data_IF_752409865109
#
_entry.id   IF_752409865109
#
_cell.length_a   1.000
_cell.length_b   1.000
_cell.length_c   1.000
_cell.angle_alpha   90.00
_cell.angle_beta   90.00
_cell.angle_gamma   90.00
#
_symmetry.space_group_name_H-M   'P 1'
#
loop_
_entity.id
_entity.type
_entity.pdbx_description
1 polymer ?
#
# COMPACT_ATOMS: atom_id res chain seq x y z
N UNK A 1 17.13 -12.46 29.41
CA UNK A 1 17.58 -13.67 28.45
C UNK A 1 17.62 -13.88 27.06
N UNK A 2 16.64 -12.53 26.48
CA UNK A 2 16.61 -12.80 24.73
C UNK A 2 17.70 -13.37 24.00
N UNK A 3 18.83 -12.90 24.84
CA UNK A 3 20.37 -13.46 24.23
C UNK A 3 21.06 -14.60 24.50
N UNK A 4 20.22 -15.10 25.25
CA UNK A 4 20.59 -17.10 25.70
C UNK A 4 20.96 -17.71 24.28
N UNK A 5 21.38 -18.98 24.54
CA UNK A 5 21.59 -19.90 23.29
C UNK A 5 20.19 -20.40 22.90
N UNK A 6 19.17 -20.54 23.98
CA UNK A 6 17.61 -20.83 23.70
C UNK A 6 17.08 -19.27 22.87
N UNK A 7 16.91 -18.45 23.29
CA UNK A 7 16.39 -17.63 22.53
C UNK A 7 17.23 -17.35 21.11
N UNK A 8 18.14 -17.58 21.03
CA UNK A 8 18.95 -17.56 19.55
C UNK A 8 18.30 -18.69 18.76
N UNK A 9 18.15 -19.89 19.58
CA UNK A 9 17.83 -20.91 18.49
C UNK A 9 15.96 -20.66 18.00
N UNK A 10 15.30 -20.23 18.73
CA UNK A 10 13.88 -19.92 18.52
C UNK A 10 14.38 -18.74 17.50
N UNK A 11 14.56 -17.96 17.62
CA UNK A 11 14.55 -16.83 16.72
C UNK A 11 14.99 -17.36 15.43
N UNK A 12 16.61 -17.41 15.40
CA UNK A 12 16.52 -18.48 14.01
C UNK A 12 15.94 -19.35 13.60
N UNK A 13 15.05 -20.52 14.34
CA UNK A 13 13.95 -20.93 13.84
C UNK A 13 12.79 -20.64 13.14
N UNK A 14 12.71 -18.87 13.81
CA UNK A 14 11.29 -18.12 13.61
C UNK A 14 11.66 -17.75 11.94
N UNK A 15 12.92 -16.87 11.91
CA UNK A 15 13.29 -16.30 10.82
C UNK A 15 13.39 -17.23 9.94
N UNK A 16 14.06 -18.48 9.77
CA UNK A 16 14.37 -19.84 8.49
C UNK A 16 13.08 -20.06 8.34
N UNK A 17 12.24 -20.17 9.28
CA UNK A 17 10.84 -20.58 8.56
C UNK A 17 10.14 -19.36 8.21
N UNK A 18 9.99 -18.32 8.60
CA UNK A 18 9.36 -16.93 7.62
C UNK A 18 10.45 -16.99 6.43
N UNK A 19 11.89 -17.01 5.79
CA UNK A 19 12.26 -17.22 4.65
C UNK A 19 11.55 -18.04 3.71
N UNK A 20 11.35 -19.41 4.22
CA UNK A 20 10.66 -19.76 3.80
C UNK A 20 9.51 -19.98 3.46
N UNK A 21 8.37 -19.20 3.95
CA UNK A 21 7.63 -19.07 3.67
C UNK A 21 7.22 -18.01 2.74
N UNK A 22 7.98 -16.52 2.77
CA UNK A 22 8.54 -16.10 1.94
C UNK A 22 8.57 -15.92 0.56
N UNK A 23 9.72 -17.62 0.41
CA UNK A 23 9.80 -17.57 -0.71
C UNK A 23 9.27 -18.65 -1.47
N UNK A 24 8.08 -19.33 -0.72
CA UNK A 24 6.84 -20.20 -1.14
C UNK A 24 6.11 -19.01 -2.08
N UNK A 25 5.65 -17.85 -1.05
CA UNK A 25 4.75 -16.60 -1.40
C UNK A 25 5.00 -16.29 -2.43
N UNK A 26 5.98 -15.52 -2.72
CA UNK A 26 7.01 -15.19 -3.85
C UNK A 26 6.58 -16.21 -5.10
N UNK A 27 6.84 -17.36 -5.05
CA UNK A 27 7.15 -18.26 -6.21
C UNK A 27 5.42 -18.43 -6.70
N UNK A 28 4.09 -18.41 -5.62
CA UNK A 28 2.87 -18.58 -6.29
C UNK A 28 2.38 -17.40 -6.55
N UNK A 29 2.66 -15.97 -5.94
CA UNK A 29 2.47 -14.84 -5.93
C UNK A 29 2.85 -14.64 -7.62
N UNK A 30 4.09 -14.60 -8.12
CA UNK A 30 4.37 -14.52 -8.97
C UNK A 30 4.08 -15.05 -10.45
N UNK A 31 3.76 -16.66 -10.40
CA UNK A 31 2.80 -17.14 -10.91
C UNK A 31 1.10 -16.41 -11.07
N UNK A 32 0.51 -16.18 -10.25
CA UNK A 32 -0.59 -15.88 -10.27
C UNK A 32 -0.83 -14.17 -11.25
N UNK A 33 -0.21 -13.28 -10.59
CA UNK A 33 0.02 -12.28 -10.84
C UNK A 33 1.01 -12.17 -12.76
N UNK A 34 1.66 -13.54 -13.05
CA UNK A 34 2.27 -12.96 -14.44
C UNK A 34 1.18 -13.08 -15.28
N UNK A 35 -0.07 -14.27 -14.61
CA UNK A 35 -1.10 -15.29 -15.75
C UNK A 35 -1.94 -14.24 -15.77
N UNK A 36 -2.58 -13.57 -14.53
CA UNK A 36 -3.24 -11.96 -14.84
C UNK A 36 -2.61 -11.32 -15.89
N UNK A 37 -1.51 -10.89 -15.90
CA UNK A 37 -0.72 -9.87 -16.89
C UNK A 37 -0.86 -10.10 -17.87
N UNK A 38 -0.59 -11.57 -18.26
CA UNK A 38 -0.47 -11.92 -19.80
C UNK A 38 -1.90 -11.86 -20.35
N UNK A 39 -2.73 -12.34 -19.62
CA UNK A 39 -4.54 -12.50 -20.14
C UNK A 39 -4.61 -11.41 -19.99
N UNK A 40 -4.61 -10.19 -19.50
CA UNK A 40 -4.81 -8.21 -19.59
C UNK A 40 -3.94 -7.58 -20.85
N UNK A 41 -2.93 -8.45 -20.84
CA UNK A 41 -1.89 -7.05 -21.76
C UNK A 41 -1.91 -7.80 -23.06
N UNK A 42 -2.09 -9.40 -23.07
CA UNK A 42 -1.84 -10.14 -24.59
C UNK A 42 -2.13 -9.63 -25.62
N UNK A 43 -2.93 -8.29 -25.31
CA UNK A 43 -3.86 -7.89 -26.69
C UNK A 43 -3.17 -6.46 -27.05
N UNK A 44 -2.12 -5.89 -25.96
CA UNK A 44 -1.38 -4.71 -26.09
C UNK A 44 -0.38 -4.98 -27.53
N UNK A 45 -0.61 -3.76 -28.61
CA UNK A 45 0.74 -3.51 -29.52
C UNK A 45 1.82 -3.81 -29.00
N UNK A 46 2.55 -3.53 -27.97
CA UNK A 46 3.56 -3.35 -26.98
C UNK A 46 4.36 -4.66 -26.61
N UNK A 47 2.99 -5.85 -25.99
CA UNK A 47 3.65 -6.54 -25.31
C UNK A 47 4.32 -7.84 -25.62
N UNK A 48 5.43 -8.11 -24.73
CA UNK A 48 6.31 -9.27 -25.17
C UNK A 48 5.99 -9.95 -23.35
N UNK A 49 6.11 -11.25 -23.96
CA UNK A 49 6.44 -12.03 -22.76
C UNK A 49 7.23 -11.52 -21.47
N UNK A 50 8.57 -11.48 -22.25
CA UNK A 50 9.36 -11.76 -21.57
C UNK A 50 9.71 -9.71 -20.79
N UNK A 51 8.51 -8.88 -21.19
CA UNK A 51 8.40 -7.77 -20.39
C UNK A 51 7.16 -8.09 -19.84
N UNK A 52 6.35 -8.80 -19.75
CA UNK A 52 5.42 -9.18 -18.88
C UNK A 52 6.03 -9.61 -17.75
N UNK A 53 6.79 -10.80 -18.13
CA UNK A 53 7.80 -11.50 -16.27
C UNK A 53 7.90 -10.47 -15.95
N UNK A 54 9.04 -9.43 -16.27
CA UNK A 54 9.80 -8.24 -15.51
C UNK A 54 8.55 -7.39 -14.99
N UNK A 55 7.69 -6.99 -15.78
CA UNK A 55 6.49 -6.29 -15.20
C UNK A 55 6.08 -7.31 -13.95
N UNK A 56 5.63 -8.20 -14.13
CA UNK A 56 5.41 -9.50 -12.77
C UNK A 56 6.23 -8.79 -11.59
N UNK A 57 7.61 -9.35 -11.86
CA UNK A 57 9.08 -9.34 -11.07
C UNK A 57 8.72 -7.68 -9.88
N UNK A 58 8.43 -6.28 -10.57
CA UNK A 58 8.58 -5.38 -10.63
C UNK A 58 7.59 -5.23 -8.89
N UNK A 59 6.48 -5.72 -9.59
CA UNK A 59 5.07 -5.53 -8.85
C UNK A 59 5.18 -6.39 -7.93
N UNK A 60 5.89 -7.45 -7.90
CA UNK A 60 6.45 -8.41 -6.30
C UNK A 60 5.83 -7.83 -5.27
N UNK A 61 6.56 -6.85 -5.26
CA UNK A 61 6.76 -6.40 -3.66
C UNK A 61 5.50 -5.90 -2.98
N UNK A 62 4.98 -4.75 -3.73
CA UNK A 62 3.73 -4.67 -3.64
C UNK A 62 3.02 -5.79 -3.14
N UNK A 63 2.53 -6.56 -3.57
CA UNK A 63 1.21 -7.67 -3.43
C UNK A 63 2.08 -8.43 -1.85
N UNK A 64 3.76 -8.66 -2.46
CA UNK A 64 4.00 -9.71 -1.04
C UNK A 64 3.65 -8.69 0.17
N UNK A 65 3.51 -7.09 0.33
CA UNK A 65 3.43 -6.12 1.36
C UNK A 65 2.42 -6.74 2.17
N UNK A 66 1.37 -6.49 1.51
CA UNK A 66 -0.06 -7.39 1.74
C UNK A 66 -0.53 -8.20 2.40
N UNK A 67 0.76 -9.21 1.93
CA UNK A 67 0.82 -10.60 2.27
C UNK A 67 1.14 -10.94 3.59
N UNK A 68 2.27 -10.01 3.78
CA UNK A 68 2.91 -10.33 5.07
C UNK A 68 2.68 -10.18 6.59
N UNK A 69 1.23 -9.98 6.73
CA UNK A 69 0.24 -9.89 7.93
C UNK A 69 0.12 -11.47 8.29
N UNK A 70 -0.18 -12.34 7.29
CA UNK A 70 -0.47 -13.93 6.66
C UNK A 70 0.81 -14.69 7.12
N UNK A 71 1.61 -14.53 6.42
CA UNK A 71 2.84 -14.69 6.71
C UNK A 71 3.32 -14.41 8.37
N UNK A 72 2.84 -13.41 8.58
CA UNK A 72 3.88 -13.70 9.82
C UNK A 72 2.63 -14.52 11.24
N UNK A 73 1.38 -15.06 10.70
CA UNK A 73 0.45 -15.59 11.43
C UNK A 73 0.74 -17.02 11.12
N UNK A 74 0.89 -17.25 9.91
CA UNK A 74 1.15 -18.73 9.41
C UNK A 74 2.57 -19.27 10.18
N UNK A 75 3.63 -18.51 9.69
CA UNK A 75 5.10 -18.46 10.51
C UNK A 75 5.32 -18.76 12.06
N UNK A 76 4.42 -17.86 13.05
CA UNK A 76 4.40 -18.00 14.42
C UNK A 76 3.14 -19.29 14.80
N UNK A 77 1.71 -19.79 13.98
CA UNK A 77 1.37 -21.05 14.04
C UNK A 77 2.27 -22.53 13.71
N UNK A 78 3.27 -22.17 12.70
CA UNK A 78 3.99 -23.48 12.23
C UNK A 78 5.39 -23.77 13.14
N UNK A 79 5.77 -22.85 13.57
CA UNK A 79 7.11 -22.81 14.29
C UNK A 79 6.53 -23.43 15.47
N UNK A 80 5.23 -22.65 16.45
CA UNK A 80 5.14 -22.92 17.71
C UNK A 80 4.35 -24.06 17.80
N UNK A 81 3.49 -24.50 16.37
CA UNK A 81 2.66 -25.87 16.34
C UNK A 81 4.18 -27.05 16.68
N UNK A 82 5.48 -26.90 15.72
CA UNK A 82 6.58 -27.92 15.16
C UNK A 82 7.44 -27.73 17.00
N UNK A 83 7.27 -27.04 17.74
CA UNK A 83 7.85 -26.43 18.77
C UNK A 83 7.52 -28.01 19.89
N UNK A 84 5.87 -27.65 20.01
CA UNK A 84 4.76 -28.42 20.85
C UNK A 84 5.03 -29.57 20.71
N UNK A 85 4.73 -30.07 19.48
CA UNK A 85 4.90 -31.62 18.71
C UNK A 85 5.99 -31.92 18.97
N UNK A 86 7.43 -31.53 19.35
CA UNK A 86 8.33 -31.63 19.86
C UNK A 86 9.04 -31.79 21.14
N UNK A 87 7.55 -31.63 21.81
CA UNK A 87 8.06 -31.43 23.32
C UNK A 87 8.99 -30.08 23.86
N UNK A 88 9.17 -29.48 22.75
CA UNK A 88 10.51 -28.52 23.16
C UNK A 88 10.18 -27.35 23.91
N UNK A 89 8.33 -27.02 24.03
CA UNK A 89 7.69 -25.97 25.04
C UNK A 89 7.87 -26.68 26.00
N UNK A 90 7.53 -27.60 26.16
CA UNK A 90 7.23 -28.67 27.56
C UNK A 90 8.23 -28.64 28.46
N UNK A 91 9.55 -28.85 27.53
CA UNK A 91 10.76 -29.46 28.25
C UNK A 91 10.96 -27.29 29.11
N UNK A 92 11.08 -26.52 28.18
CA UNK A 92 11.56 -25.41 28.26
C UNK A 92 10.65 -24.76 29.86
N UNK A 93 9.22 -25.03 29.60
CA UNK A 93 8.47 -24.46 30.66
C UNK A 93 8.71 -25.57 32.14
N UNK A 94 8.96 -26.88 32.02
CA UNK A 94 9.36 -27.45 33.10
C UNK A 94 10.66 -27.11 33.32
N UNK A 95 11.85 -26.29 33.00
CA UNK A 95 12.83 -25.39 33.44
C UNK A 95 12.73 -24.59 34.05
N UNK A 96 11.18 -23.86 34.13
CA UNK A 96 11.15 -22.33 34.71
C UNK A 96 11.08 -21.55 34.15
N UNK A 97 10.43 -22.02 32.85
CA UNK A 97 11.17 -20.68 31.74
C UNK A 97 9.49 -19.85 31.79
N UNK A 98 9.26 -18.44 31.60
CA UNK A 98 7.36 -18.43 31.13
C UNK A 98 7.26 -18.19 29.74
N UNK A 99 5.81 -18.15 29.57
CA UNK A 99 5.24 -18.31 28.21
C UNK A 99 6.21 -16.35 27.46
N UNK A 100 5.94 -15.94 28.15
CA UNK A 100 6.31 -14.56 27.92
C UNK A 100 8.09 -14.62 27.23
N UNK A 101 8.83 -15.44 28.40
CA UNK A 101 10.40 -15.31 27.83
C UNK A 101 10.82 -16.35 26.82
N UNK A 102 9.93 -17.23 26.40
CA UNK A 102 10.27 -18.40 25.13
C UNK A 102 9.41 -17.13 24.02
N UNK A 103 8.48 -16.53 23.86
CA UNK A 103 7.77 -15.72 23.62
C UNK A 103 8.74 -15.05 22.56
N UNK A 104 8.93 -14.15 23.79
CA UNK A 104 10.00 -12.89 23.35
C UNK A 104 11.01 -13.08 21.94
N UNK A 105 11.37 -13.83 22.27
CA UNK A 105 12.18 -14.17 20.70
C UNK A 105 11.41 -14.25 19.32
N UNK A 106 9.55 -14.66 19.38
CA UNK A 106 9.54 -14.97 18.20
C UNK A 106 8.47 -13.09 17.93
N UNK A 107 8.43 -12.38 19.24
CA UNK A 107 7.47 -11.13 18.80
C UNK A 107 8.69 -10.25 18.55
N UNK A 108 10.20 -10.63 18.45
CA UNK A 108 11.31 -9.82 18.77
C UNK A 108 11.54 -10.22 17.04
N UNK A 109 11.65 -11.00 16.13
CA UNK A 109 11.30 -12.12 15.33
C UNK A 109 10.41 -11.13 14.23
N UNK A 110 9.47 -11.23 14.68
CA UNK A 110 7.85 -10.38 14.20
C UNK A 110 7.49 -8.90 13.72
N UNK A 111 8.30 -8.15 14.85
CA UNK A 111 8.96 -6.47 14.99
C UNK A 111 10.13 -6.27 13.80
N UNK A 112 11.10 -6.75 14.40
CA UNK A 112 12.47 -7.17 13.11
C UNK A 112 11.93 -7.24 11.86
N UNK A 113 11.01 -7.95 11.79
CA UNK A 113 10.00 -8.83 9.80
C UNK A 113 9.43 -7.57 9.59
N UNK A 114 8.79 -6.93 10.25
CA UNK A 114 7.88 -5.26 10.16
C UNK A 114 8.59 -4.67 10.02
N UNK A 115 9.54 -3.96 10.71
CA UNK A 115 10.88 -3.22 10.03
C UNK A 115 11.44 -3.23 9.08
N UNK A 116 11.15 -4.38 8.71
CA UNK A 116 12.38 -4.83 7.39
C UNK A 116 11.32 -4.32 6.46
N UNK A 117 10.10 -4.79 6.22
CA UNK A 117 8.96 -4.55 5.29
C UNK A 117 8.88 -2.98 5.47
N UNK A 118 8.42 -2.70 6.45
CA UNK A 118 8.55 -1.07 6.59
C UNK A 118 9.46 -0.41 5.56
N UNK A 119 10.72 -0.26 6.03
CA UNK A 119 12.55 0.26 5.10
C UNK A 119 12.73 -0.06 4.35
N UNK A 120 12.37 -1.55 3.91
CA UNK A 120 13.30 -2.28 2.87
C UNK A 120 12.21 -2.93 1.60
N UNK A 121 11.27 -3.63 1.92
CA UNK A 121 9.80 -3.57 1.27
C UNK A 121 8.73 -2.93 0.81
N UNK A 122 8.79 -1.67 1.21
CA UNK A 122 8.14 -0.75 1.44
C UNK A 122 8.63 0.37 0.04
N UNK A 123 9.67 0.95 -0.01
CA UNK A 123 10.44 1.64 -0.78
C UNK A 123 10.99 0.83 -1.82
N UNK A 124 11.22 -0.19 -2.12
CA UNK A 124 11.22 -1.26 -3.04
C UNK A 124 9.84 -1.33 -3.89
N UNK A 125 8.64 -1.26 -3.24
CA UNK A 125 6.89 -1.90 -3.69
C UNK A 125 6.90 -0.27 -4.29
N UNK A 126 7.54 0.55 -3.65
CA UNK A 126 6.66 2.12 -4.55
C UNK A 126 7.69 2.25 -5.80
N UNK A 127 8.83 1.92 -5.30
CA UNK A 127 9.96 1.87 -6.46
C UNK A 127 9.16 0.95 -8.19
N UNK A 128 8.71 -0.44 -7.56
CA UNK A 128 8.45 -1.32 -8.52
C UNK A 128 7.10 -0.87 -9.35
N UNK A 129 6.27 -0.46 -8.23
CA UNK A 129 4.69 0.19 -8.66
C UNK A 129 5.36 1.48 -10.00
N UNK A 130 6.05 2.43 -9.34
CA UNK A 130 6.63 3.56 -10.38
C UNK A 130 7.01 2.74 -12.18
N UNK A 131 7.97 1.94 -12.08
CA UNK A 131 8.01 1.11 -13.33
C UNK A 131 7.39 0.85 -14.07
N UNK A 132 6.53 -0.36 -13.31
CA UNK A 132 5.40 -1.21 -13.61
C UNK A 132 4.50 -0.22 -14.37
N UNK A 133 3.89 0.90 -13.87
CA UNK A 133 3.38 2.05 -14.24
C UNK A 133 3.78 2.60 -15.78
N UNK A 134 4.78 3.26 -15.92
CA UNK A 134 5.82 3.28 -17.07
C UNK A 134 5.65 2.09 -18.32
N UNK A 135 6.25 0.94 -17.91
CA UNK A 135 5.95 -0.20 -18.83
C UNK A 135 4.61 -0.10 -19.28
N UNK A 136 3.46 -0.32 -18.48
CA UNK A 136 1.76 -0.53 -19.06
C UNK A 136 1.83 0.74 -19.84
N UNK A 137 1.94 2.14 -19.21
CA UNK A 137 1.81 3.27 -20.32
C UNK A 137 2.09 3.14 -21.73
N UNK A 138 3.85 2.40 -21.89
CA UNK A 138 4.29 2.67 -23.08
C UNK A 138 4.08 0.97 -24.07
N UNK A 139 3.23 0.02 -23.21
CA UNK A 139 2.22 -1.26 -23.52
C UNK A 139 1.11 -0.60 -24.56
N UNK A 140 0.29 0.71 -23.67
CA UNK A 140 -1.09 0.77 -24.32
C UNK A 140 -0.58 1.78 -25.35
N UNK A 141 0.53 1.89 -25.70
CA UNK A 141 0.51 3.50 -27.10
C UNK A 141 0.02 4.50 -26.84
N UNK A 142 -0.39 4.86 -28.22
CA UNK A 142 -1.69 6.21 -28.28
C UNK A 142 -2.68 5.62 -28.17
N UNK A 143 -2.77 4.21 -28.64
CA UNK A 143 -4.42 3.67 -28.57
C UNK A 143 -4.90 3.43 -26.94
N UNK A 144 -4.04 3.49 -26.36
CA UNK A 144 -4.73 3.31 -24.83
C UNK A 144 -5.41 4.82 -24.03
N UNK A 145 -5.01 5.65 -24.44
CA UNK A 145 -5.74 7.02 -24.39
C UNK A 145 -7.30 6.89 -24.69
N UNK A 146 -8.26 5.89 -25.06
CA UNK A 146 -9.14 5.58 -25.27
C UNK A 146 -10.58 4.57 -24.95
N UNK A 147 -9.57 3.93 -23.79
CA UNK A 147 -10.29 3.23 -22.75
C UNK A 147 -9.89 2.90 -21.85
N UNK A 148 -9.65 3.32 -20.83
CA UNK A 148 -9.90 2.93 -19.19
C UNK A 148 -8.60 3.17 -18.66
N UNK A 149 -7.73 4.28 -18.89
CA UNK A 149 -6.65 4.82 -17.92
C UNK A 149 -7.21 5.49 -17.11
N UNK A 150 -6.03 5.37 -15.49
CA UNK A 150 -6.63 5.61 -14.49
C UNK A 150 -6.87 7.36 -14.44
N UNK A 151 -8.52 7.28 -14.12
CA UNK A 151 -9.96 8.71 -14.25
C UNK A 151 -8.78 9.37 -13.57
N UNK A 152 -8.11 10.37 -14.59
CA UNK A 152 -7.55 12.00 -14.28
C UNK A 152 -8.50 12.36 -12.88
N UNK A 153 -8.23 12.99 -12.10
CA UNK A 153 -9.40 13.67 -11.40
C UNK A 153 -9.29 14.96 -11.85
N UNK A 154 -10.29 15.53 -12.29
CA UNK A 154 -10.46 16.82 -12.50
C UNK A 154 -10.19 17.66 -11.34
N UNK A 155 -9.03 18.61 -11.23
CA UNK A 155 -8.18 19.24 -10.41
C UNK A 155 -8.79 20.80 -10.83
N UNK A 156 -9.33 21.45 -9.35
CA UNK A 156 -10.24 22.59 -9.57
C UNK A 156 -8.75 23.50 -9.56
N UNK A 157 -8.75 24.85 -9.81
CA UNK A 157 -7.27 25.62 -9.36
C UNK A 157 -7.97 26.95 -9.44
N UNK A 158 -7.86 27.71 -8.45
CA UNK A 158 -8.56 29.11 -7.68
C UNK A 158 -7.27 29.82 -7.89
N UNK A 159 -6.72 30.51 -8.77
CA UNK A 159 -5.60 31.43 -8.75
C UNK A 159 -6.16 32.45 -9.13
N UNK A 160 -6.31 33.56 -7.71
CA UNK A 160 -6.38 34.84 -7.74
C UNK A 160 -8.12 35.44 -8.33
N UNK A 161 -8.31 35.74 -9.01
CA UNK A 161 -9.48 36.07 -9.84
C UNK A 161 -9.83 34.55 -11.09
N UNK A 162 -9.15 33.42 -11.25
CA UNK A 162 -9.41 32.56 -11.95
C UNK A 162 -9.67 31.28 -11.58
N UNK A 163 -10.86 30.94 -11.73
CA UNK A 163 -11.06 29.69 -11.26
C UNK A 163 -11.20 28.70 -12.71
N UNK A 164 -10.49 27.54 -12.41
CA UNK A 164 -10.25 26.69 -13.98
C UNK A 164 -10.61 25.58 -12.89
N UNK A 165 -10.75 24.61 -13.74
CA UNK A 165 -11.24 22.87 -13.52
C UNK A 165 -10.40 22.82 -14.70
N UNK A 166 -9.34 21.76 -14.56
CA UNK A 166 -8.22 21.00 -15.08
C UNK A 166 -9.11 19.80 -15.49
N UNK A 167 -8.99 19.03 -16.59
CA UNK A 167 -9.40 17.37 -16.72
C UNK A 167 -7.97 16.82 -18.19
N UNK A 168 -8.13 15.68 -17.96
CA UNK A 168 -7.33 15.10 -18.90
C UNK A 168 -7.80 14.19 -19.16
N UNK A 169 -7.28 13.32 -20.35
CA UNK A 169 -7.84 11.68 -20.85
C UNK A 169 -6.29 11.19 -20.41
N UNK A 170 -5.29 11.53 -20.50
CA UNK A 170 -4.03 10.73 -19.49
C UNK A 170 -3.10 11.46 -19.20
N UNK A 171 -2.53 11.43 -18.36
CA UNK A 171 -1.09 11.83 -17.58
C UNK A 171 -0.01 11.09 -17.60
N UNK A 172 1.21 11.82 -18.10
CA UNK A 172 2.39 11.59 -18.24
C UNK A 172 3.46 12.31 -18.00
N UNK A 173 4.96 12.02 -17.30
CA UNK A 173 5.58 12.53 -16.98
C UNK A 173 5.78 12.92 -15.32
N UNK A 174 5.33 12.33 -14.75
CA UNK A 174 4.55 12.05 -13.09
C UNK A 174 3.74 13.46 -13.21
N UNK A 175 2.53 13.75 -13.85
CA UNK A 175 1.76 14.83 -13.92
C UNK A 175 2.11 15.91 -14.42
N UNK A 176 3.26 15.63 -15.19
CA UNK A 176 3.66 17.38 -15.41
C UNK A 176 3.50 17.70 -16.48
N UNK A 177 3.02 16.07 -17.77
CA UNK A 177 2.68 16.40 -19.36
C UNK A 177 0.84 15.69 -19.41
N UNK A 178 -0.24 16.26 -19.23
CA UNK A 178 -1.40 15.90 -19.67
C UNK A 178 -1.64 16.12 -21.32
N UNK A 179 -2.42 15.04 -21.61
CA UNK A 179 -2.92 14.68 -23.05
C UNK A 179 -3.95 14.65 -22.93
N UNK A 180 -4.66 15.10 -24.33
CA UNK A 180 -5.99 15.71 -24.43
C UNK A 180 -6.55 16.33 -23.38
N UNK A 181 -5.90 17.01 -22.77
CA UNK A 181 -5.90 18.01 -22.01
C UNK A 181 -7.72 19.02 -21.81
N UNK A 182 -8.68 19.32 -21.01
CA UNK A 182 -9.61 20.19 -21.16
C UNK A 182 -9.68 21.00 -20.03
N UNK A 183 -9.43 22.64 -20.41
CA UNK A 183 -9.81 23.16 -19.20
C UNK A 183 -10.77 24.31 -19.17
N UNK A 184 -11.52 24.19 -17.84
CA UNK A 184 -12.79 25.20 -17.84
C UNK A 184 -12.57 26.13 -17.16
N UNK A 185 -12.48 27.22 -17.90
CA UNK A 185 -12.92 28.69 -16.83
C UNK A 185 -14.13 28.87 -16.21
N UNK A 186 -13.94 29.59 -15.20
CA UNK A 186 -15.41 29.71 -14.26
C UNK A 186 -14.91 31.44 -14.07
N UNK A 187 -16.28 31.98 -14.36
CA UNK A 187 -16.57 33.47 -14.32
C UNK A 187 -16.96 33.60 -12.80
N UNK A 188 -16.87 35.22 -12.12
CA UNK A 188 -16.95 35.16 -10.83
C UNK A 188 -18.87 34.95 -11.08
N UNK A 189 -19.55 34.84 -11.50
CA UNK A 189 -20.84 34.20 -10.97
C UNK A 189 -20.89 32.51 -11.41
N UNK A 190 -19.98 31.80 -11.00
CA UNK A 190 -19.83 30.30 -11.51
C UNK A 190 -20.42 29.91 -13.07
N UNK A 191 -20.22 30.80 -14.10
CA UNK A 191 -20.74 29.99 -15.40
C UNK A 191 -19.42 30.21 -16.14
N UNK A 192 -19.51 29.20 -17.36
CA UNK A 192 -18.65 28.57 -17.92
C UNK A 192 -18.12 29.97 -18.84
N UNK A 193 -17.12 30.59 -18.10
CA UNK A 193 -16.46 31.79 -19.24
C UNK A 193 -15.83 31.54 -20.67
N UNK A 194 -15.11 29.80 -20.45
CA UNK A 194 -14.32 30.03 -21.40
C UNK A 194 -13.83 27.95 -21.60
N UNK A 195 -13.44 27.55 -22.41
CA UNK A 195 -13.34 26.21 -22.45
C UNK A 195 -12.83 26.01 -23.52
N UNK A 196 -11.29 25.58 -22.73
CA UNK A 196 -9.99 24.99 -23.93
C UNK A 196 -9.72 23.64 -23.69
N UNK A 197 -9.99 22.98 -25.06
CA UNK A 197 -9.45 21.73 -25.36
C UNK A 197 -8.29 21.44 -25.94
N UNK A 198 -7.18 21.05 -25.32
CA UNK A 198 -5.39 20.57 -26.01
C UNK A 198 -5.33 19.99 -25.87
N UNK A 199 -4.25 19.54 -27.21
CA UNK A 199 -4.01 18.28 -27.67
C UNK A 199 -3.05 17.87 -26.53
N UNK A 200 -2.16 18.50 -25.73
CA UNK A 200 -1.44 18.42 -24.53
C UNK A 200 -1.34 19.75 -23.87
N UNK A 201 -1.09 19.26 -22.70
CA UNK A 201 -0.67 20.41 -21.41
C UNK A 201 0.53 20.09 -20.60
N UNK A 202 1.60 21.23 -20.51
CA UNK A 202 2.82 20.84 -20.38
C UNK A 202 2.83 21.92 -19.31
N UNK A 203 3.22 21.41 -17.81
CA UNK A 203 3.14 21.67 -16.60
C UNK A 203 4.99 22.62 -16.69
N UNK A 204 4.55 24.21 -16.65
CA UNK A 204 6.07 25.04 -16.44
C UNK A 204 6.14 26.17 -15.22
N UNK A 205 7.53 26.48 -14.94
CA UNK A 205 6.87 27.25 -13.73
C UNK A 205 6.42 28.08 -14.01
N UNK A 206 5.42 28.22 -13.08
CA UNK A 206 3.79 29.19 -12.79
C UNK A 206 2.71 29.35 -14.43
N UNK A 207 2.70 28.38 -15.09
CA UNK A 207 2.01 28.42 -16.21
C UNK A 207 1.64 27.19 -16.94
N UNK A 208 0.37 26.49 -17.40
CA UNK A 208 -0.02 25.40 -18.51
C UNK A 208 0.22 25.41 -19.35
N UNK A 209 1.52 25.13 -20.42
CA UNK A 209 1.47 25.47 -21.99
C UNK A 209 1.04 24.60 -22.39
N UNK A 210 -0.58 25.06 -23.10
CA UNK A 210 -1.31 24.44 -23.73
C UNK A 210 -0.55 24.06 -25.63
N UNK A 211 -0.80 23.00 -26.07
CA UNK A 211 -0.33 22.62 -27.53
C UNK A 211 -1.90 22.39 -28.44
N UNK A 212 -1.87 22.82 -29.77
CA UNK A 212 -3.16 22.92 -30.27
C UNK A 212 -4.20 22.72 -29.91
N UNK A 213 -4.67 24.12 -29.04
CA UNK A 213 -5.93 24.51 -28.61
C UNK A 213 -6.53 24.74 -29.21
N UNK A 214 -8.12 24.10 -29.19
CA UNK A 214 -9.12 24.54 -29.39
C UNK A 214 -10.02 25.55 -28.29
N UNK A 215 -10.05 27.00 -28.30
CA UNK A 215 -10.78 27.49 -27.25
C UNK A 215 -12.25 28.12 -28.04
N UNK A 216 -13.55 27.62 -26.79
CA UNK A 216 -14.94 28.27 -27.22
C UNK A 216 -15.02 28.97 -25.90
N UNK A 217 -16.18 30.02 -26.24
CA UNK A 217 -16.40 30.55 -25.74
C UNK A 217 -18.25 30.61 -25.80
N UNK A 218 -19.17 30.92 -24.90
CA UNK A 218 -20.54 31.08 -25.23
C UNK A 218 -21.19 31.85 -26.13
N UNK A 219 -21.43 31.41 -27.27
CA UNK A 219 -21.74 32.62 -28.00
C UNK A 219 -20.64 32.87 -29.44
N UNK A 220 -19.75 32.13 -29.15
CA UNK A 220 -18.79 32.63 -30.06
C UNK A 220 -18.24 31.46 -30.66
N UNK A 221 -18.06 31.63 -32.18
CA UNK A 221 -17.17 30.67 -32.92
C UNK A 221 -15.94 29.94 -32.57
N UNK A 222 -15.68 28.85 -32.37
CA UNK A 222 -14.34 28.23 -32.02
C UNK A 222 -13.36 28.40 -32.42
N UNK A 223 -12.03 29.36 -32.02
CA UNK A 223 -10.87 29.91 -31.99
C UNK A 223 -9.70 28.57 -32.34
N UNK A 224 -9.38 28.34 -33.43
CA UNK A 224 -8.05 27.77 -33.11
C UNK A 224 -6.66 28.20 -32.96
N UNK A 225 -5.87 27.72 -31.94
CA UNK A 225 -4.51 28.78 -31.58
C UNK A 225 -3.70 27.38 -31.16
N UNK A 226 -2.30 27.57 -31.71
CA UNK A 226 -1.23 26.66 -31.61
C UNK A 226 -0.32 26.66 -29.94
N UNK A 227 -0.51 27.97 -29.79
CA UNK A 227 0.04 27.41 -27.89
C UNK A 227 -0.63 28.68 -27.31
N UNK A 228 -0.99 28.45 -26.13
CA UNK A 228 -1.45 29.24 -24.67
C UNK A 228 -1.04 28.96 -23.74
N UNK A 229 -0.96 30.04 -23.00
CA UNK A 229 -0.08 30.00 -21.52
C UNK A 229 -1.39 30.21 -20.44
N UNK A 230 -1.72 29.29 -19.89
CA UNK A 230 -2.79 29.75 -18.45
C UNK A 230 -1.90 29.66 -17.29
N UNK A 231 -1.90 30.36 -16.50
CA UNK A 231 -1.47 30.89 -15.38
C UNK A 231 -1.83 29.89 -14.15
N UNK A 232 -0.73 29.15 -13.85
CA UNK A 232 -0.89 28.20 -12.58
C UNK A 232 -0.21 28.79 -11.22
N UNK A 233 -0.61 28.43 -9.66
CA UNK A 233 -0.18 28.50 -9.07
C UNK A 233 0.12 26.79 -8.50
N UNK A 234 0.35 25.86 -8.92
CA UNK A 234 0.59 24.16 -9.28
C UNK A 234 2.03 24.20 -9.30
N UNK A 235 2.64 24.08 -8.51
CA UNK A 235 4.16 23.55 -8.55
C UNK A 235 3.81 21.79 -9.01
N UNK A 236 5.69 21.95 -9.88
CA UNK A 236 5.59 20.30 -10.57
C UNK A 236 5.21 19.19 -9.22
N UNK A 237 5.34 19.74 -7.90
CA UNK A 237 5.95 18.04 -7.09
C UNK A 237 4.05 18.15 -6.76
N UNK A 238 3.35 19.26 -6.99
CA UNK A 238 2.22 19.42 -6.45
C UNK A 238 1.29 18.50 -7.21
N UNK A 239 1.14 18.72 -8.33
CA UNK A 239 0.80 17.78 -9.87
C UNK A 239 0.94 15.95 -9.20
N UNK A 240 2.60 15.85 -9.57
CA UNK A 240 3.03 14.47 -8.90
C UNK A 240 1.88 14.26 -7.52
N UNK A 241 1.58 14.70 -6.63
CA UNK A 241 0.65 14.26 -5.81
C UNK A 241 -0.53 14.08 -5.68
N UNK A 242 -0.99 14.57 -6.23
CA UNK A 242 -2.91 14.32 -6.78
C UNK A 242 -2.66 13.10 -7.34
N UNK A 243 -1.99 12.44 -8.37
CA UNK A 243 -1.77 11.80 -9.44
C UNK A 243 -1.72 10.66 -8.93
N UNK A 244 -0.80 10.40 -7.54
CA UNK A 244 -0.15 9.46 -7.13
C UNK A 244 -0.81 8.89 -6.14
N UNK A 245 -0.79 7.30 -5.74
CA UNK A 245 -2.06 6.61 -4.84
C UNK A 245 -0.86 6.80 -4.09
N UNK A 246 -1.40 6.94 -2.65
CA UNK A 246 -0.51 6.81 -1.23
C UNK A 246 0.48 5.39 -1.20
N UNK A 247 0.03 4.83 -1.97
CA UNK A 247 0.80 2.87 -1.88
C UNK A 247 1.73 3.30 -2.50
N UNK A 248 1.72 4.29 -3.29
CA UNK A 248 3.19 4.51 -4.32
C UNK A 248 4.32 5.12 -3.61
N UNK A 249 3.83 5.72 -2.62
CA UNK A 249 5.08 6.38 -2.16
C UNK A 249 5.45 5.90 -0.95
N UNK A 250 7.19 6.00 -1.09
CA UNK A 250 7.98 5.46 -0.20
C UNK A 250 7.88 5.86 1.02
N UNK A 251 7.74 4.95 2.01
CA UNK A 251 7.77 5.81 3.73
C UNK A 251 8.07 6.85 4.03
N UNK A 252 9.59 6.51 3.29
CA UNK A 252 10.53 8.20 3.98
C UNK A 252 10.13 9.15 2.97
N UNK A 253 9.64 9.32 2.13
CA UNK A 253 8.55 10.53 1.48
C UNK A 253 7.74 10.81 1.99
N UNK A 254 6.86 10.02 2.24
CA UNK A 254 5.51 10.03 2.94
C UNK A 254 5.39 11.45 3.99
N UNK A 255 6.44 11.58 5.21
CA UNK A 255 6.82 12.78 6.13
C UNK A 255 6.83 14.10 5.08
N UNK A 256 7.74 14.18 4.13
CA UNK A 256 7.54 15.34 3.78
C UNK A 256 6.68 15.32 2.43
N UNK A 257 5.77 14.82 1.88
CA UNK A 257 4.70 14.81 0.91
C UNK A 257 3.65 15.00 1.58
N UNK A 258 3.20 14.59 3.16
CA UNK A 258 2.15 15.14 4.12
C UNK A 258 2.22 17.08 4.03
N UNK A 259 3.53 17.31 4.14
CA UNK A 259 4.06 18.82 4.81
C UNK A 259 3.76 19.45 3.87
N UNK A 260 4.30 19.27 2.61
CA UNK A 260 4.13 19.78 1.29
C UNK A 260 2.33 20.18 1.04
N UNK A 261 2.08 19.02 1.60
CA UNK A 261 0.36 19.06 0.70
C UNK A 261 -0.76 19.97 1.98
N UNK A 262 0.15 20.06 2.99
CA UNK A 262 -0.89 21.18 3.88
C UNK A 262 -0.47 22.72 3.73
N UNK A 263 0.81 22.71 3.23
CA UNK A 263 1.00 24.04 3.27
C UNK A 263 0.40 24.74 2.24
N UNK A 264 -0.12 23.63 1.02
CA UNK A 264 -1.04 24.16 -0.22
C UNK A 264 -2.26 23.72 0.21
N UNK A 265 -3.08 23.63 1.44
CA UNK A 265 -4.58 23.18 2.14
C UNK A 265 -5.19 21.90 1.20
N UNK A 266 -4.18 20.87 1.22
CA UNK A 266 -4.83 19.71 -0.06
C UNK A 266 -5.50 18.77 1.49
N UNK A 267 -6.15 17.96 0.86
CA UNK A 267 -6.44 17.09 1.92
C UNK A 267 -5.77 15.66 2.25
N UNK A 268 -4.96 15.23 3.24
CA UNK A 268 -3.51 14.88 3.60
C UNK A 268 -4.34 13.53 4.23
N UNK A 269 -5.36 13.17 4.15
CA UNK A 269 -6.00 11.75 4.94
C UNK A 269 -5.51 10.86 4.37
N UNK A 270 -5.30 10.44 3.47
CA UNK A 270 -4.89 9.52 2.75
C UNK A 270 -3.98 9.21 3.00
N UNK A 271 -2.69 10.45 3.23
CA UNK A 271 -1.17 10.02 3.26
C UNK A 271 -1.13 9.78 4.33
N UNK A 272 -1.81 10.74 5.12
CA UNK A 272 -1.29 10.09 6.93
C UNK A 272 -1.83 8.67 7.53
N UNK A 273 -3.03 8.14 6.57
CA UNK A 273 -3.25 6.87 7.21
C UNK A 273 -2.55 6.44 6.47
N UNK A 274 -1.64 6.21 5.25
CA UNK A 274 -0.53 5.25 4.53
C UNK A 274 0.26 5.73 5.58
N UNK A 275 0.93 6.34 5.93
CA UNK A 275 1.86 6.95 6.97
C UNK A 275 1.82 6.32 8.26
N UNK A 276 0.63 6.23 9.22
CA UNK A 276 0.74 5.17 9.85
C UNK A 276 0.02 4.08 9.96
N UNK A 277 -0.45 3.62 8.75
CA UNK A 277 -0.33 2.47 8.65
C UNK A 277 0.89 1.35 8.39
N UNK A 278 2.07 2.21 7.83
CA UNK A 278 3.11 1.74 7.50
C UNK A 278 3.84 1.86 8.56
N UNK A 279 3.54 2.56 10.01
CA UNK A 279 4.30 2.98 11.33
C UNK A 279 3.69 1.79 12.27
N UNK A 280 2.19 1.41 11.78
CA UNK A 280 1.96 0.05 12.99
C UNK A 280 1.95 -0.84 12.13
N UNK A 281 2.56 -1.19 10.84
CA UNK A 281 2.85 -2.55 10.85
C UNK A 281 3.79 -3.38 10.86
N UNK A 282 5.15 -3.03 12.06
CA UNK A 282 5.61 -4.03 12.82
C UNK A 282 4.64 -4.18 13.96
N UNK A 283 4.08 -3.68 14.38
CA UNK A 283 3.07 -3.96 15.85
C UNK A 283 1.91 -4.95 15.32
N UNK A 284 1.38 -4.46 14.02
CA UNK A 284 0.35 -5.75 13.65
C UNK A 284 0.92 -6.97 13.41
N UNK A 285 2.07 -6.66 13.21
CA UNK A 285 2.68 -8.57 12.39
C UNK A 285 3.41 -9.18 13.97
N UNK A 286 3.29 -8.84 14.99
CA UNK A 286 3.84 -8.84 16.35
C UNK A 286 2.20 -9.34 16.69
N UNK A 287 0.89 -8.45 16.81
CA UNK A 287 -0.24 -9.03 17.06
C UNK A 287 -0.95 -10.71 16.41
N UNK A 288 0.03 -10.66 15.04
CA UNK A 288 -0.44 -11.79 14.22
C UNK A 288 -0.10 -13.22 15.20
N UNK A 289 1.64 -12.87 15.24
CA UNK A 289 2.32 -13.84 15.69
C UNK A 289 1.56 -14.37 17.41
N UNK A 290 1.36 -13.03 18.18
CA UNK A 290 0.42 -13.31 19.36
C UNK A 290 -0.88 -14.13 19.03
N UNK A 291 -1.44 -13.91 18.16
CA UNK A 291 -2.95 -14.69 17.58
C UNK A 291 -2.39 -15.81 17.11
N UNK A 292 -1.00 -16.14 16.34
CA UNK A 292 -0.86 -17.72 16.06
C UNK A 292 -0.49 -18.59 17.30
N UNK A 293 -0.21 -17.94 18.54
CA UNK A 293 0.77 -18.45 19.90
C UNK A 293 -0.71 -18.65 20.72
N UNK A 294 -2.02 -18.27 20.72
CA UNK A 294 -2.69 -18.48 21.32
C UNK A 294 -3.81 -19.30 20.68
N UNK A 295 -3.51 -20.04 19.60
CA UNK A 295 -4.27 -20.76 18.99
C UNK A 295 -3.17 -22.21 18.92
N UNK A 296 -1.52 -21.89 19.44
CA UNK A 296 -0.70 -23.56 19.04
C UNK A 296 -0.17 -23.67 20.18
N UNK A 297 -0.83 -23.00 21.50
CA UNK A 297 0.07 -23.25 22.52
C UNK A 297 -1.03 -23.69 23.94
N UNK A 298 -2.36 -24.09 23.30
CA UNK A 298 -3.14 -24.26 23.77
C UNK A 298 -2.64 -26.08 24.16
N UNK A 299 -2.71 -26.59 25.25
CA UNK A 299 -1.97 -27.82 25.46
C UNK A 299 -3.38 -28.81 24.91
N UNK A 300 -3.16 -29.76 24.08
CA UNK A 300 -3.98 -30.92 23.77
C UNK A 300 -2.81 -32.17 23.99
N UNK A 301 -3.36 -33.18 24.92
CA UNK A 301 -2.77 -34.59 24.96
C UNK A 301 -3.09 -35.68 23.94
N UNK A 302 -4.07 -34.98 23.02
CA UNK A 302 -4.21 -35.64 21.85
C UNK A 302 -4.14 -34.83 20.84
N UNK A 303 -3.66 -35.01 19.43
CA UNK A 303 -3.72 -34.03 18.12
C UNK A 303 -4.23 -32.44 18.25
N UNK A 304 -3.51 -31.73 18.30
CA UNK A 304 -4.50 -30.79 17.93
C UNK A 304 -5.65 -30.42 16.90
N UNK A 305 -6.90 -30.05 17.92
CA UNK A 305 -7.98 -30.32 16.94
C UNK A 305 -7.89 -29.23 15.54
N UNK A 306 -8.07 -29.82 14.46
CA UNK A 306 -8.16 -28.98 12.74
C UNK A 306 -8.69 -28.26 13.08
N UNK A 307 -10.18 -27.48 14.17
CA UNK A 307 -10.86 -27.02 14.60
C UNK A 307 -10.19 -25.44 15.10
N UNK A 308 -9.30 -25.70 15.93
CA UNK A 308 -8.62 -24.58 16.78
C UNK A 308 -7.69 -24.07 15.70
N UNK A 309 -7.18 -24.77 14.95
CA UNK A 309 -5.95 -24.40 14.13
C UNK A 309 -6.53 -23.39 13.25
N UNK A 310 -8.22 -23.55 12.30
CA UNK A 310 -9.07 -23.05 11.38
C UNK A 310 -9.67 -21.89 12.25
N UNK A 311 -9.68 -21.69 13.22
CA UNK A 311 -10.22 -20.71 14.14
C UNK A 311 -8.76 -19.82 14.58
N UNK A 312 -7.66 -20.18 14.58
CA UNK A 312 -6.85 -19.00 14.43
C UNK A 312 -6.68 -18.09 13.46
N UNK A 313 -6.29 -19.13 12.14
CA UNK A 313 -6.35 -19.07 10.92
C UNK A 313 -7.68 -17.52 10.59
N UNK A 314 -9.10 -17.88 11.11
CA UNK A 314 -10.10 -17.20 10.77
C UNK A 314 -10.06 -16.06 11.67
N UNK A 315 -9.55 -15.85 12.94
CA UNK A 315 -8.91 -14.86 13.43
C UNK A 315 -8.16 -13.41 13.18
N UNK A 316 -6.82 -14.36 12.58
CA UNK A 316 -6.33 -13.25 11.45
C UNK A 316 -6.82 -13.01 10.31
N UNK A 317 -7.33 -13.97 9.49
CA UNK A 317 -8.15 -12.99 8.78
C UNK A 317 -9.09 -12.01 9.04
N UNK A 318 -10.05 -12.13 10.10
CA UNK A 318 -10.95 -11.39 10.52
C UNK A 318 -10.00 -9.99 10.98
N UNK A 319 -8.87 -9.93 11.61
CA UNK A 319 -8.18 -8.73 12.34
C UNK A 319 -7.77 -8.19 10.98
N UNK A 320 -7.37 -8.52 10.00
CA UNK A 320 -7.02 -7.78 8.38
C UNK A 320 -8.09 -7.35 8.27
N UNK A 321 -9.26 -8.21 7.86
CA UNK A 321 -10.14 -7.85 7.30
C UNK A 321 -10.50 -6.35 7.94
N UNK A 322 -10.62 -6.48 9.44
CA UNK A 322 -10.95 -4.64 10.25
C UNK A 322 -10.26 -3.75 9.76
N UNK A 323 -9.08 -4.31 9.90
CA UNK A 323 -7.81 -3.38 9.62
C UNK A 323 -8.15 -2.85 8.46
N UNK A 324 -7.90 -3.50 7.20
CA UNK A 324 -8.30 -2.90 5.89
C UNK A 324 -9.59 -2.04 5.92
N UNK A 325 -10.75 -2.30 6.32
CA UNK A 325 -12.03 -1.74 6.27
C UNK A 325 -11.91 -0.21 7.45
N UNK A 326 -11.05 -0.14 8.47
CA UNK A 326 -10.69 0.76 9.10
C UNK A 326 -9.74 1.77 8.79
N UNK A 327 -8.87 1.13 8.25
CA UNK A 327 -7.93 2.00 7.29
C UNK A 327 -8.72 3.05 5.92
N UNK A 328 -9.66 2.01 5.32
CA UNK A 328 -10.39 2.58 4.30
C UNK A 328 -11.19 3.89 4.94
N UNK A 329 -11.69 3.98 6.51
CA UNK A 329 -12.42 5.25 6.58
C UNK A 329 -11.18 6.10 7.10
N UNK A 330 -10.36 5.55 7.47
CA UNK A 330 -8.84 6.68 7.75
C UNK A 330 -8.71 7.90 6.30
N UNK A 331 -8.60 6.65 5.67
CA UNK A 331 -8.38 7.60 4.11
C UNK A 331 -9.46 8.47 3.30
N UNK A 332 -10.66 8.44 3.52
CA UNK A 332 -11.61 8.63 3.09
C UNK A 332 -12.14 10.00 4.27
N UNK A 333 -11.31 10.15 5.31
CA UNK A 333 -12.05 11.00 6.47
C UNK A 333 -12.61 11.17 7.71
N UNK A 334 -13.11 10.02 7.44
CA UNK A 334 -14.70 9.42 8.47
C UNK A 334 -13.68 9.29 9.63
N UNK A 335 -12.61 8.47 9.77
CA UNK A 335 -12.19 8.78 10.92
C UNK A 335 -10.56 9.18 10.69
N UNK A 336 -10.37 9.58 12.19
CA UNK A 336 -8.76 10.25 12.17
C UNK A 336 -7.75 9.61 11.81
N UNK A 337 -7.00 9.76 10.94
CA UNK A 337 -6.06 7.72 10.38
C UNK A 337 -5.17 7.49 11.54
N UNK A 338 -4.85 8.31 12.27
CA UNK A 338 -3.87 7.74 13.70
C UNK A 338 -5.00 6.54 14.52
N UNK A 339 -6.66 6.93 14.70
CA UNK A 339 -7.44 6.08 15.31
C UNK A 339 -7.38 4.76 14.43
N UNK A 340 -7.67 4.97 13.00
CA UNK A 340 -8.18 4.37 12.13
C UNK A 340 -7.09 2.67 11.80
N UNK A 341 -5.43 3.33 12.26
CA UNK A 341 -4.53 2.74 11.78
C UNK A 341 -4.17 1.51 13.24
N UNK A 342 -4.24 2.65 14.43
CA UNK A 342 -3.19 1.95 15.22
C UNK A 342 -4.34 1.25 16.57
N UNK A 343 -5.73 1.91 16.44
CA UNK A 343 -6.78 1.11 17.70
C UNK A 343 -7.07 -0.63 16.80
N UNK A 344 -6.88 -0.73 15.79
CA UNK A 344 -7.45 -2.26 15.03
C UNK A 344 -5.86 -3.05 15.77
N UNK A 345 -5.34 -2.64 16.13
CA UNK A 345 -3.57 -2.98 16.28
C UNK A 345 -3.79 -3.16 17.41
N UNK A 346 -3.60 -2.04 18.53
CA UNK A 346 -3.72 -2.21 19.82
C UNK A 346 -4.81 -2.93 20.64
N UNK A 347 -5.86 -3.14 19.93
CA UNK A 347 -6.94 -4.37 20.41
C UNK A 347 -6.41 -5.62 20.18
N UNK A 348 -5.89 -5.98 19.05
CA UNK A 348 -5.48 -7.43 18.66
C UNK A 348 -4.24 -7.74 19.40
N UNK A 349 -3.11 -6.97 19.85
CA UNK A 349 -2.25 -7.12 20.78
C UNK A 349 -3.07 -7.23 22.41
N UNK A 350 -3.93 -6.46 22.36
CA UNK A 350 -3.90 -6.46 23.81
C UNK A 350 -4.87 -7.58 23.94
N UNK A 351 -5.51 -8.12 23.35
CA UNK A 351 -6.40 -9.44 23.16
C UNK A 351 -5.31 -10.76 22.96
N UNK A 352 -4.42 -10.68 22.37
CA UNK A 352 -3.56 -11.74 22.33
C UNK A 352 -2.66 -11.52 23.31
N UNK A 353 -2.20 -11.02 24.13
CA UNK A 353 -1.78 -10.79 25.31
C UNK A 353 -2.46 -11.57 26.71
N UNK A 354 -3.89 -10.94 26.55
CA UNK A 354 -4.93 -11.28 27.71
C UNK A 354 -5.16 -12.59 27.48
N UNK A 355 -5.35 -13.30 26.74
CA UNK A 355 -5.08 -14.44 25.75
C UNK A 355 -4.47 -15.72 26.46
N UNK A 356 -3.07 -15.28 26.14
CA UNK A 356 -1.68 -15.86 26.23
C UNK A 356 -1.68 -15.54 27.71
N UNK A 357 -2.22 -14.59 28.77
CA UNK A 357 -1.60 -14.58 30.07
C UNK A 357 -2.56 -15.54 31.11
N UNK A 358 -4.17 -15.09 30.38
CA UNK A 358 -5.02 -16.52 30.61
C UNK A 358 -4.33 -17.78 30.98
N UNK A 359 -3.82 -18.41 29.76
CA UNK A 359 -3.10 -20.16 29.39
C UNK A 359 -2.08 -19.88 30.24
N UNK A 360 -1.11 -19.18 30.40
CA UNK A 360 -0.32 -19.26 31.81
C UNK A 360 -0.78 -19.39 32.97
N UNK A 361 -2.00 -19.16 33.48
CA UNK A 361 -2.38 -18.69 35.06
C UNK A 361 -3.11 -19.78 35.24
N UNK A 362 -3.71 -20.82 34.19
CA UNK A 362 -4.77 -21.54 34.23
C UNK A 362 -3.77 -23.44 33.81
#
# INVERSE_FOLDING_TARGET
MIFGTLGRYFFRRYATTAMWFFLGVIGIVYLVDFSETASRMSGLPGYTVTGGLLMTAVRLPLILQQTVPFIALFVGMTVLIGLNRKYELVVTRAAGISAWQFMSPFIAGAFLLGIGVMTILNPLAAWGQRQAASVESNWRGDAGASKGGPQVPWIRQISGQDDVIIGARSVLEDGTLLVDAVLVHFDSSNHIALRQDAASAKLEDGYWLLKNVIERRPGEIAQRKDEVQVRTNLKRDFVEQRLTAPETIAFFDLSNRINIAKSFGIPTKALETQFHSLLSQPLLLVAMTLIAATVSLKFSRFNQSRSVILGGILAGFVLYVVTVLVKAFGSSGVVPPFVATWIPVIVALALGATILLHQEDG
#
